data_IF_251584876387
#
_entry.id   IF_251584876387
#
_cell.length_a   1.000
_cell.length_b   1.000
_cell.length_c   1.000
_cell.angle_alpha   90.00
_cell.angle_beta   90.00
_cell.angle_gamma   90.00
#
_symmetry.space_group_name_H-M   'P 1'
#
loop_
_entity.id
_entity.type
_entity.pdbx_description
1 polymer ?
#
# COMPACT_ATOMS: atom_id res chain seq x y z
N UNK A 1 42.91 -4.65 -5.50
CA UNK A 1 41.49 -4.58 -5.96
C UNK A 1 40.66 -4.83 -5.35
N UNK A 2 39.90 -3.88 -5.17
CA UNK A 2 38.88 -3.92 -3.61
C UNK A 2 37.64 -4.61 -4.17
N UNK A 3 36.88 -5.53 -3.81
CA UNK A 3 35.28 -5.92 -3.93
C UNK A 3 34.53 -5.19 -2.26
N UNK A 4 33.41 -4.21 -2.85
CA UNK A 4 32.68 -3.97 -1.99
C UNK A 4 31.50 -4.98 -1.90
N UNK A 5 31.77 -5.60 -0.69
CA UNK A 5 30.71 -6.60 -0.57
C UNK A 5 29.62 -6.27 0.38
N UNK A 6 28.56 -5.00 -0.59
CA UNK A 6 27.42 -4.71 0.74
C UNK A 6 25.97 -5.24 1.14
N UNK A 7 26.57 -5.99 2.22
CA UNK A 7 25.74 -7.03 2.99
C UNK A 7 24.17 -5.94 3.66
N UNK A 8 23.64 -6.26 3.03
CA UNK A 8 22.01 -5.77 3.44
C UNK A 8 21.67 -6.72 4.51
N UNK A 9 21.83 -5.74 5.73
CA UNK A 9 21.32 -6.37 7.29
C UNK A 9 20.01 -5.81 7.28
N UNK A 10 19.27 -6.43 7.43
CA UNK A 10 17.46 -6.10 8.30
C UNK A 10 17.37 -6.74 8.92
N UNK A 11 17.78 -6.70 10.40
CA UNK A 11 17.76 -7.52 11.49
C UNK A 11 15.86 -7.82 11.68
N UNK A 12 15.64 -9.01 12.16
CA UNK A 12 14.14 -9.36 12.93
C UNK A 12 14.76 -8.60 14.77
N UNK A 13 14.04 -7.98 15.33
CA UNK A 13 14.32 -7.53 16.41
C UNK A 13 12.45 -7.60 17.42
N UNK A 14 12.37 -8.92 18.26
CA UNK A 14 11.26 -8.53 19.53
C UNK A 14 11.69 -7.83 20.18
N UNK A 15 10.86 -7.04 21.05
CA UNK A 15 10.68 -5.91 21.73
C UNK A 15 11.30 -6.14 22.86
N UNK A 16 12.62 -5.06 23.19
CA UNK A 16 12.83 -4.86 24.25
C UNK A 16 14.03 -3.99 24.17
N UNK A 17 14.51 -2.35 24.19
CA UNK A 17 15.90 -2.19 23.53
C UNK A 17 15.45 -1.03 22.36
N UNK A 18 15.54 -0.14 22.51
CA UNK A 18 15.65 0.96 21.29
C UNK A 18 16.73 0.76 19.78
N UNK A 19 15.97 0.57 18.83
CA UNK A 19 16.16 0.86 17.62
C UNK A 19 15.01 1.35 17.17
N UNK A 20 15.45 2.55 16.81
CA UNK A 20 14.65 3.06 16.24
C UNK A 20 14.18 2.45 14.78
N UNK A 21 13.39 1.99 14.21
CA UNK A 21 12.79 1.33 13.07
C UNK A 21 13.19 2.50 12.30
N UNK A 22 14.20 2.50 11.03
CA UNK A 22 14.52 2.97 10.50
C UNK A 22 12.96 3.46 9.02
N UNK A 23 12.94 4.73 9.50
CA UNK A 23 11.96 5.00 8.44
C UNK A 23 12.04 5.24 6.68
N UNK A 24 11.66 4.46 6.26
CA UNK A 24 12.37 4.49 4.69
C UNK A 24 11.75 5.13 3.40
N UNK A 25 12.05 6.04 3.01
CA UNK A 25 11.10 7.12 2.38
C UNK A 25 10.98 6.17 0.50
N UNK A 26 10.21 5.95 0.92
CA UNK A 26 9.80 5.19 -0.70
C UNK A 26 10.16 6.03 -1.96
N UNK A 27 10.01 7.00 -1.74
CA UNK A 27 10.13 7.93 -3.39
C UNK A 27 10.72 8.03 -4.07
N UNK A 28 12.41 8.19 -2.69
CA UNK A 28 13.35 7.81 -3.07
C UNK A 28 13.82 6.66 -3.67
N UNK A 29 13.40 5.87 -4.45
CA UNK A 29 13.57 4.58 -4.46
C UNK A 29 13.17 3.89 -5.95
N UNK A 30 13.43 3.13 -5.71
CA UNK A 30 13.11 2.42 -7.36
C UNK A 30 11.68 2.13 -7.79
N UNK A 31 10.72 1.88 -8.25
CA UNK A 31 9.63 1.56 -8.70
C UNK A 31 9.01 0.57 -9.86
N UNK A 32 8.46 0.29 -10.47
CA UNK A 32 7.89 -0.86 -11.29
C UNK A 32 6.58 -0.52 -11.77
N UNK A 33 5.81 -0.05 -12.35
CA UNK A 33 4.40 0.16 -12.70
C UNK A 33 4.38 -1.11 -13.91
N UNK A 34 2.96 -1.41 -13.75
CA UNK A 34 1.98 -2.33 -14.27
C UNK A 34 0.58 -1.99 -15.21
N UNK A 35 0.69 -2.21 -16.75
CA UNK A 35 -0.71 -2.19 -17.03
C UNK A 35 -2.10 -2.21 -16.14
N UNK A 36 -3.41 -2.11 -17.04
CA UNK A 36 -4.35 -1.92 -16.77
C UNK A 36 -4.73 -3.23 -16.43
N UNK A 37 -5.97 -3.29 -15.56
CA UNK A 37 -6.92 -4.86 -15.10
C UNK A 37 -6.16 -5.56 -14.59
N UNK A 38 -5.31 -4.89 -13.25
CA UNK A 38 -4.68 -6.30 -12.52
C UNK A 38 -3.29 -6.58 -13.26
N UNK A 39 -3.07 -5.92 -14.86
CA UNK A 39 -1.58 -6.77 -15.34
C UNK A 39 -0.86 -6.74 -14.57
N UNK A 40 0.61 -7.73 -14.58
CA UNK A 40 1.62 -8.18 -14.25
C UNK A 40 2.66 -7.61 -15.51
N UNK A 41 2.08 -7.43 -16.84
CA UNK A 41 2.89 -7.02 -17.59
C UNK A 41 3.60 -5.37 -17.48
N UNK A 42 4.13 -4.73 -17.54
CA UNK A 42 5.28 -3.59 -17.06
C UNK A 42 4.68 -2.68 -18.09
N UNK A 43 3.80 -1.43 -17.72
CA UNK A 43 4.00 -0.18 -18.07
C UNK A 43 4.37 0.97 -17.76
N UNK A 44 5.77 1.53 -17.78
CA UNK A 44 6.51 2.36 -17.01
C UNK A 44 5.57 4.15 -17.59
N UNK A 45 4.86 4.15 -18.10
CA UNK A 45 3.95 4.85 -18.87
C UNK A 45 2.97 5.86 -17.96
N UNK A 46 2.02 4.61 -17.25
CA UNK A 46 1.22 5.22 -16.50
C UNK A 46 1.55 5.67 -14.94
N UNK A 47 2.63 6.07 -14.38
CA UNK A 47 2.86 6.98 -12.88
C UNK A 47 4.11 7.68 -12.95
N UNK A 48 4.21 8.49 -12.80
CA UNK A 48 5.08 9.82 -13.01
C UNK A 48 6.01 9.87 -11.76
N UNK A 49 6.74 9.32 -11.17
CA UNK A 49 7.27 9.96 -9.71
C UNK A 49 8.61 11.51 -10.28
N UNK A 50 8.28 11.90 -9.40
CA UNK A 50 8.76 12.95 -9.16
C UNK A 50 9.56 13.76 -8.19
N UNK A 51 10.45 12.95 -7.10
CA UNK A 51 10.99 12.43 -6.20
C UNK A 51 10.61 13.01 -5.35
N UNK A 52 9.30 13.58 -4.82
CA UNK A 52 8.65 14.02 -3.69
C UNK A 52 7.39 13.71 -3.95
N UNK A 53 6.81 13.34 -4.93
CA UNK A 53 5.15 12.63 -5.37
C UNK A 53 5.51 12.10 -6.19
N UNK A 54 4.44 11.14 -6.50
CA UNK A 54 3.84 10.34 -7.19
C UNK A 54 2.53 10.75 -7.89
N UNK A 55 2.49 11.00 -9.20
CA UNK A 55 0.85 10.90 -10.16
C UNK A 55 0.99 9.80 -10.89
N UNK A 56 -0.55 9.89 -11.25
CA UNK A 56 -1.12 9.27 -12.78
C UNK A 56 -2.08 10.25 -12.82
N UNK A 57 -2.06 10.53 -14.41
CA UNK A 57 -3.19 11.14 -15.30
C UNK A 57 -3.89 9.91 -15.67
N UNK A 58 -3.68 8.54 -15.88
CA UNK A 58 -4.61 7.45 -16.08
C UNK A 58 -5.87 7.15 -15.92
N UNK A 59 -6.67 6.83 -16.81
CA UNK A 59 -7.89 6.89 -16.43
C UNK A 59 -8.35 5.15 -16.23
N UNK A 60 -7.23 4.52 -17.26
CA UNK A 60 -7.56 2.63 -17.39
C UNK A 60 -7.98 2.40 -15.89
N UNK A 61 -8.55 1.24 -15.72
CA UNK A 61 -8.43 0.19 -14.66
C UNK A 61 -7.84 -0.68 -14.02
N UNK A 62 -8.24 -0.25 -12.50
CA UNK A 62 -6.89 -1.76 -11.54
C UNK A 62 -5.17 -1.63 -12.34
N UNK A 63 -4.96 0.29 -12.47
CA UNK A 63 -3.23 0.05 -12.29
C UNK A 63 -2.68 -0.07 -11.23
N UNK A 64 -1.24 -0.34 -11.38
CA UNK A 64 -0.60 -0.63 -10.11
C UNK A 64 0.72 0.27 -10.55
N UNK A 65 1.62 0.65 -9.36
CA UNK A 65 3.25 0.64 -9.32
C UNK A 65 3.97 -0.24 -7.91
N UNK A 66 4.68 -1.07 -8.04
CA UNK A 66 5.38 -1.77 -7.08
C UNK A 66 7.00 -0.76 -6.68
N UNK A 67 6.61 -0.92 -5.10
CA UNK A 67 8.15 -0.49 -4.71
C UNK A 67 9.11 -1.65 -5.21
N UNK A 68 10.42 -1.47 -5.70
CA UNK A 68 11.28 -2.34 -6.22
C UNK A 68 12.44 -2.26 -5.25
N UNK A 69 11.80 -3.39 -3.92
CA UNK A 69 12.89 -3.48 -2.96
C UNK A 69 13.80 -4.75 -3.28
N UNK A 70 14.94 -4.50 -3.37
CA UNK A 70 15.82 -5.50 -2.48
C UNK A 70 15.89 -6.14 -1.75
N UNK A 71 15.48 -5.83 -0.58
CA UNK A 71 15.78 -6.32 0.89
C UNK A 71 14.36 -6.79 0.96
N UNK A 72 13.66 -6.09 1.18
CA UNK A 72 11.79 -5.94 1.85
C UNK A 72 10.83 -7.23 0.83
N UNK A 73 11.67 -7.91 0.28
CA UNK A 73 10.61 -9.18 -0.53
C UNK A 73 10.55 -10.08 0.44
N UNK A 74 11.13 -10.07 2.09
CA UNK A 74 10.71 -10.69 3.22
C UNK A 74 9.57 -10.23 4.00
N UNK A 75 8.80 -8.52 4.03
CA UNK A 75 8.63 -7.58 5.01
C UNK A 75 7.02 -8.55 5.53
N UNK A 76 7.28 -8.65 6.81
CA UNK A 76 5.94 -9.16 7.39
C UNK A 76 5.58 -8.55 8.30
N UNK A 77 5.88 -7.85 8.74
CA UNK A 77 5.54 -6.80 9.90
C UNK A 77 5.88 -5.42 9.74
N UNK A 78 4.90 -4.69 9.56
CA UNK A 78 5.67 -3.17 8.98
C UNK A 78 4.20 -1.97 9.10
N UNK A 79 4.88 -0.59 9.38
CA UNK A 79 3.74 0.36 9.21
C UNK A 79 4.20 0.85 7.76
N UNK A 80 3.20 0.72 7.08
CA UNK A 80 3.01 2.10 5.38
C UNK A 80 2.23 2.45 5.96
N UNK A 81 2.70 4.09 5.43
CA UNK A 81 1.96 5.68 5.74
C UNK A 81 2.60 6.67 4.53
N UNK A 82 1.40 7.41 4.44
CA UNK A 82 1.81 8.59 3.63
C UNK A 82 0.68 9.33 2.94
N UNK A 83 0.58 9.94 2.08
CA UNK A 83 -0.62 10.77 1.98
C UNK A 83 -1.08 10.60 0.59
N UNK A 84 -2.38 10.72 -0.34
CA UNK A 84 -2.98 10.54 -1.51
C UNK A 84 -3.77 12.03 -1.45
N UNK A 85 -4.14 11.86 -2.74
CA UNK A 85 -5.26 12.95 -3.32
C UNK A 85 -5.58 12.07 -4.46
N UNK A 86 -7.20 12.53 -4.45
CA UNK A 86 -7.79 12.43 -5.82
C UNK A 86 -8.34 13.90 -6.23
N UNK A 87 -8.23 14.24 -7.01
CA UNK A 87 -9.13 14.98 -7.85
C UNK A 87 -10.16 14.99 -8.51
N UNK A 88 -10.89 13.65 -8.40
CA UNK A 88 -12.14 13.41 -8.96
C UNK A 88 -13.01 12.49 -8.49
N UNK A 89 -14.70 12.57 -8.21
CA UNK A 89 -15.04 11.95 -7.02
C UNK A 89 -14.97 9.86 -7.94
N UNK A 90 -15.28 10.21 -9.62
CA UNK A 90 -15.77 9.19 -10.07
C UNK A 90 -14.41 8.53 -10.06
N UNK A 91 -12.85 8.77 -9.60
CA UNK A 91 -11.65 8.40 -9.28
C UNK A 91 -11.11 7.50 -8.33
N UNK A 92 -10.77 6.34 -8.79
CA UNK A 92 -10.46 5.66 -7.49
C UNK A 92 -8.82 5.33 -7.14
N UNK A 93 -8.77 5.66 -5.71
CA UNK A 93 -7.13 5.49 -5.38
C UNK A 93 -6.98 4.68 -3.84
N UNK A 94 -5.82 4.32 -3.60
CA UNK A 94 -5.09 3.74 -2.90
C UNK A 94 -3.43 3.37 -2.37
N UNK A 95 -3.54 2.13 -1.74
CA UNK A 95 -2.31 1.84 -1.94
C UNK A 95 -2.23 0.37 -1.69
N UNK A 96 -1.37 -0.71 -2.10
CA UNK A 96 -1.47 -2.03 -1.98
C UNK A 96 -0.31 -2.30 -1.00
N UNK A 97 -0.07 -3.41 -0.40
CA UNK A 97 0.68 -4.12 0.59
C UNK A 97 0.16 -5.62 0.42
N UNK A 98 1.94 -6.47 0.78
CA UNK A 98 2.13 -7.75 0.61
C UNK A 98 2.00 -8.03 -1.30
N UNK A 99 1.89 -7.58 -1.99
CA UNK A 99 1.78 -7.58 -3.02
C UNK A 99 3.02 -8.85 -3.13
N UNK A 100 2.26 -9.55 -4.58
CA UNK A 100 3.33 -10.85 -4.96
C UNK A 100 3.92 -11.00 -6.14
N UNK A 101 3.72 -9.37 -7.13
CA UNK A 101 4.30 -9.08 -8.23
C UNK A 101 5.93 -9.72 -8.71
N UNK A 102 6.35 -10.20 -9.15
CA UNK A 102 5.77 -10.84 -10.39
C UNK A 102 4.98 -11.91 -10.47
N UNK A 103 5.27 -12.64 -9.50
CA UNK A 103 4.80 -14.50 -8.88
C UNK A 103 3.09 -14.20 -9.78
N UNK A 104 2.14 -13.88 -9.10
CA UNK A 104 0.93 -13.80 -9.10
C UNK A 104 0.34 -12.61 -8.55
N UNK A 105 -0.87 -11.67 -9.48
CA UNK A 105 -2.02 -11.12 -9.11
C UNK A 105 -2.97 -11.23 -7.48
N UNK A 106 -1.54 -11.07 -6.81
CA UNK A 106 -2.39 -11.18 -5.67
C UNK A 106 -2.20 -9.99 -4.38
N UNK A 107 -2.11 -9.50 -3.54
CA UNK A 107 -2.00 -8.42 -2.54
C UNK A 107 -3.70 -7.79 -1.60
N UNK A 108 -3.15 -7.29 -0.87
CA UNK A 108 -4.26 -6.53 0.12
C UNK A 108 -4.10 -5.03 -0.61
N UNK A 109 -5.50 -4.43 -0.12
CA UNK A 109 -4.95 -3.53 -0.22
C UNK A 109 -6.20 -1.92 0.87
N UNK A 110 -5.76 -0.76 0.91
CA UNK A 110 -6.60 -0.10 1.38
C UNK A 110 -7.34 0.84 -0.04
N UNK A 111 -8.34 1.40 -0.26
CA UNK A 111 -8.46 1.83 -1.11
C UNK A 111 -9.80 2.52 -0.96
N UNK A 112 -10.13 3.19 -2.58
CA UNK A 112 -11.54 3.92 -2.56
C UNK A 112 -11.50 4.20 -3.48
N UNK A 113 -13.02 4.07 -4.40
CA UNK A 113 -13.36 4.20 -5.88
C UNK A 113 -15.35 4.35 -5.94
N UNK A 114 -15.52 5.01 -6.65
CA UNK A 114 -17.11 5.30 -6.75
C UNK A 114 -17.80 3.93 -6.58
N UNK A 115 -17.65 2.90 -7.22
CA UNK A 115 -18.57 1.62 -6.67
C UNK A 115 -18.38 1.21 -5.19
N UNK A 116 -17.26 1.66 -4.32
CA UNK A 116 -17.47 1.70 -2.77
C UNK A 116 -16.59 3.12 -2.21
N UNK A 117 -17.03 3.89 -1.78
CA UNK A 117 -16.64 5.09 -2.07
C UNK A 117 -15.62 5.39 -0.11
N UNK A 118 -15.96 4.71 0.48
CA UNK A 118 -15.52 4.65 1.67
C UNK A 118 -13.86 3.84 1.56
N UNK A 119 -13.06 4.41 2.52
CA UNK A 119 -11.95 3.85 2.47
C UNK A 119 -11.96 2.53 3.35
N UNK A 120 -11.75 1.55 2.60
CA UNK A 120 -11.21 0.21 2.69
C UNK A 120 -10.18 -1.12 2.55
N UNK A 121 -10.06 -1.94 3.50
CA UNK A 121 -9.09 -2.90 2.94
C UNK A 121 -9.89 -3.89 2.22
N UNK A 122 -9.41 -4.26 0.82
CA UNK A 122 -10.16 -5.60 0.06
C UNK A 122 -8.78 -5.90 -0.21
N UNK A 123 -8.79 -7.26 0.05
CA UNK A 123 -8.00 -8.56 -0.53
C UNK A 123 -8.24 -8.54 -2.24
N UNK A 124 -7.02 -9.10 -2.84
CA UNK A 124 -6.71 -9.24 -4.29
C UNK A 124 -6.06 -10.61 -4.33
N UNK A 125 -7.30 -11.80 -4.91
CA UNK A 125 -8.41 -11.80 -6.14
C UNK A 125 -9.06 -11.58 -5.15
N UNK A 126 -10.43 -11.05 -5.70
CA UNK A 126 -11.45 -10.39 -5.12
C UNK A 126 -12.39 -12.13 -5.16
N UNK A 127 -12.83 -12.78 -3.65
CA UNK A 127 -13.73 -13.63 -3.79
C UNK A 127 -12.91 -14.98 -3.70
N UNK A 128 -11.77 -14.58 -3.77
CA UNK A 128 -10.44 -15.87 -3.44
C UNK A 128 -10.01 -15.39 -2.10
N UNK A 129 -8.89 -14.09 -2.29
CA UNK A 129 -8.46 -13.86 -1.05
C UNK A 129 -9.76 -13.07 0.06
N UNK A 130 -9.67 -13.23 1.22
CA UNK A 130 -10.79 -12.98 2.02
C UNK A 130 -10.28 -11.94 2.98
N UNK A 131 -10.86 -11.28 3.89
CA UNK A 131 -10.77 -10.50 5.20
C UNK A 131 -11.80 -11.43 5.84
N UNK A 132 -11.47 -12.27 7.02
CA UNK A 132 -12.09 -13.25 7.66
C UNK A 132 -12.66 -13.09 9.08
N UNK A 133 -11.99 -12.21 9.68
CA UNK A 133 -12.67 -11.26 10.75
C UNK A 133 -12.49 -9.68 11.02
N UNK A 134 -12.93 -9.49 11.75
CA UNK A 134 -13.24 -7.52 11.60
C UNK A 134 -13.76 -6.78 11.37
N UNK A 135 -13.38 -5.16 11.41
CA UNK A 135 -13.98 -4.45 10.31
C UNK A 135 -13.01 -4.18 9.14
N UNK A 136 -13.10 -3.51 7.79
CA UNK A 136 -12.10 -3.52 7.09
C UNK A 136 -12.68 -2.43 6.31
N UNK A 137 -13.43 -1.48 7.16
CA UNK A 137 -13.61 0.24 6.90
C UNK A 137 -13.97 0.67 7.73
N UNK A 138 -13.36 1.91 6.89
CA UNK A 138 -12.96 3.10 7.68
C UNK A 138 -14.17 4.47 8.39
N UNK A 139 -15.34 4.22 7.26
CA UNK A 139 -16.32 5.29 6.95
C UNK A 139 -16.17 6.45 6.48
N UNK A 140 -14.62 6.63 5.76
CA UNK A 140 -13.81 8.16 5.59
C UNK A 140 -14.46 7.93 4.05
N UNK A 141 -14.85 9.02 3.49
CA UNK A 141 -15.29 8.74 1.81
C UNK A 141 -14.10 10.06 1.61
N UNK A 142 -13.44 10.42 0.73
CA UNK A 142 -12.47 11.37 0.61
C UNK A 142 -13.18 12.05 -0.66
N UNK A 143 -12.57 13.77 -0.01
CA UNK A 143 -13.66 14.66 -0.77
C UNK A 143 -12.22 15.06 -1.88
N UNK A 144 -12.65 15.01 -3.30
CA UNK A 144 -11.83 15.86 -4.02
C UNK A 144 -10.99 16.95 -4.08
N UNK A 145 -9.82 16.95 -4.50
CA UNK A 145 -8.98 17.64 -4.31
C UNK A 145 -8.44 17.62 -2.30
N UNK A 146 -8.67 17.36 -1.73
CA UNK A 146 -8.13 17.00 -0.25
C UNK A 146 -7.16 16.12 -0.73
N UNK A 147 -6.44 16.23 0.79
CA UNK A 147 -5.20 15.41 0.75
C UNK A 147 -5.67 14.54 2.47
N UNK A 148 -5.28 13.42 2.29
CA UNK A 148 -5.69 12.47 3.52
C UNK A 148 -4.28 11.55 3.48
N UNK A 149 -4.30 11.85 4.72
CA UNK A 149 -2.85 10.63 5.77
C UNK A 149 -3.31 9.27 5.46
N UNK A 150 -2.73 8.82 5.58
CA UNK A 150 -2.66 6.89 5.87
C UNK A 150 -1.73 6.71 6.66
N UNK A 151 -2.60 5.79 7.47
CA UNK A 151 -1.36 4.57 8.04
C UNK A 151 -1.74 3.18 8.23
N UNK A 152 -1.19 2.38 7.52
CA UNK A 152 -1.37 0.69 7.52
C UNK A 152 -0.60 0.05 8.37
N UNK A 153 -0.40 -0.38 9.26
CA UNK A 153 -0.08 -1.74 10.60
C UNK A 153 -0.71 -3.16 9.51
N UNK A 154 0.62 -3.68 9.75
CA UNK A 154 0.57 -4.97 8.84
C UNK A 154 1.27 -5.81 10.13
N UNK A 155 0.46 -6.87 10.16
CA UNK A 155 1.84 -7.74 11.55
C UNK A 155 0.82 -9.45 11.04
N UNK A 156 1.73 -10.50 10.81
CA UNK A 156 1.91 -11.19 9.84
C UNK A 156 2.25 -12.54 10.96
N UNK A 157 1.16 -13.27 11.37
CA UNK A 157 1.74 -14.34 12.36
C UNK A 157 1.70 -15.96 11.58
N UNK A 158 1.75 -17.08 12.14
CA UNK A 158 1.30 -18.40 11.56
C UNK A 158 0.17 -18.91 11.68
N UNK A 159 -1.19 -18.01 12.31
CA UNK A 159 -2.56 -18.14 12.10
C UNK A 159 -2.74 -16.98 11.48
N UNK A 160 -2.54 -15.78 11.07
CA UNK A 160 -3.04 -14.50 10.60
C UNK A 160 -2.54 -13.52 10.35
N UNK A 161 -2.69 -12.71 8.87
CA UNK A 161 -2.26 -11.27 8.63
C UNK A 161 -3.20 -10.91 9.31
N UNK A 162 -3.04 -9.81 10.33
CA UNK A 162 -3.40 -8.75 11.05
C UNK A 162 -3.38 -7.38 10.25
N UNK A 163 -4.30 -6.40 9.64
CA UNK A 163 -4.32 -5.45 9.51
C UNK A 163 -5.00 -4.31 10.30
N UNK A 164 -4.30 -3.63 10.45
CA UNK A 164 -4.86 -2.10 11.23
C UNK A 164 -4.59 -1.10 10.03
N UNK A 165 -6.00 -0.23 10.02
CA UNK A 165 -5.67 0.85 9.30
C UNK A 165 -6.24 2.23 9.44
N UNK A 166 -5.92 3.74 9.27
CA UNK A 166 -6.42 4.47 9.49
C UNK A 166 -6.63 5.48 8.29
N UNK A 167 -7.43 6.28 8.10
CA UNK A 167 -7.29 7.84 7.19
C UNK A 167 -7.80 9.03 7.60
N UNK A 168 -7.11 10.12 7.60
CA UNK A 168 -7.73 10.99 7.75
C UNK A 168 -7.11 12.27 7.21
N UNK A 169 -8.40 13.41 7.10
CA UNK A 169 -7.57 14.73 6.19
C UNK A 169 -6.44 15.28 6.70
N UNK A 170 -5.41 15.45 5.34
CA UNK A 170 -4.39 16.21 6.47
C UNK A 170 -4.56 17.61 6.56
N UNK A 171 -3.73 17.98 8.18
CA UNK A 171 -4.46 18.90 8.50
C UNK A 171 -5.43 18.78 9.95
N UNK A 172 -5.76 17.43 10.14
CA UNK A 172 -6.83 17.37 11.47
C UNK A 172 -6.83 16.12 12.04
N UNK A 173 -6.74 16.15 13.37
CA UNK A 173 -5.94 14.88 14.43
C UNK A 173 -5.83 13.68 13.99
N UNK A 174 -5.07 13.62 13.85
CA UNK A 174 -5.27 11.70 14.05
C UNK A 174 -5.93 10.68 14.78
N UNK A 175 -7.12 10.09 14.13
CA UNK A 175 -8.04 9.24 14.68
C UNK A 175 -7.47 8.00 15.58
N UNK A 176 -8.10 7.52 15.91
CA UNK A 176 -7.85 5.54 16.52
C UNK A 176 -7.43 4.34 14.98
N UNK A 177 -7.66 3.79 15.95
CA UNK A 177 -7.57 3.12 14.22
C UNK A 177 -8.93 2.62 13.97
N UNK A 178 -9.63 2.82 13.03
CA UNK A 178 -10.70 2.70 12.48
C UNK A 178 -11.20 1.22 11.74
N UNK A 179 -9.75 1.00 10.95
CA UNK A 179 -10.18 -0.26 10.42
C UNK A 179 -9.07 -1.01 11.21
N UNK A 180 -9.99 -2.28 11.62
CA UNK A 180 -9.09 -3.63 12.38
C UNK A 180 -9.77 -5.02 12.52
N UNK A 181 -9.18 -5.47 10.93
CA UNK A 181 -9.41 -6.68 10.46
C UNK A 181 -8.10 -7.60 10.40
N UNK A 182 -8.54 -9.10 10.23
CA UNK A 182 -7.58 -10.35 9.46
C UNK A 182 -7.67 -10.96 8.60
N UNK A 183 -6.99 -11.63 8.30
CA UNK A 183 -6.97 -12.70 6.90
C UNK A 183 -6.58 -13.97 8.01
N UNK A 184 -7.16 -14.84 8.02
CA UNK A 184 -6.77 -16.09 9.20
C UNK A 184 -6.88 -17.33 8.13
N UNK A 185 -7.08 -17.09 7.23
CA UNK A 185 -7.22 -18.16 5.90
C UNK A 185 -5.66 -18.71 5.70
N UNK A 186 -6.02 -20.09 5.85
CA UNK A 186 -4.26 -20.80 5.01
C UNK A 186 -4.01 -20.01 3.65
N UNK A 187 -4.74 -19.90 2.78
CA UNK A 187 -4.16 -19.06 2.05
C UNK A 187 -3.67 -17.38 1.97
N UNK A 188 -3.76 -16.94 2.80
CA UNK A 188 -3.16 -15.54 3.25
C UNK A 188 -2.11 -15.15 2.17
N UNK A 189 -2.10 -14.17 2.19
CA UNK A 189 -0.58 -13.66 1.78
C UNK A 189 0.28 -13.10 3.10
N UNK A 190 1.27 -13.58 3.21
CA UNK A 190 2.14 -13.52 4.47
C UNK A 190 3.22 -12.47 4.05
N UNK A 191 3.54 -11.71 2.73
CA UNK A 191 5.13 -11.09 2.73
C UNK A 191 4.50 -10.70 0.99
N UNK A 192 5.18 -9.22 1.11
CA UNK A 192 5.30 -9.02 -0.21
C UNK A 192 5.96 -7.59 -0.53
N UNK A 193 5.54 -7.03 -1.55
CA UNK A 193 5.71 -5.48 -1.76
C UNK A 193 5.06 -4.43 -1.49
N UNK A 194 5.54 -3.35 -1.14
CA UNK A 194 4.38 -2.11 -0.91
C UNK A 194 4.30 -1.51 -2.49
N UNK A 195 2.98 -1.04 -2.51
CA UNK A 195 2.36 -0.33 -3.82
C UNK A 195 1.93 0.41 -3.78
N UNK A 196 0.96 1.52 -4.45
CA UNK A 196 0.34 2.44 -5.01
C UNK A 196 -0.86 1.51 -6.04
N UNK A 197 -2.19 1.90 -6.37
CA UNK A 197 -3.26 1.41 -6.71
C UNK A 197 -3.81 2.71 -7.58
N UNK A 198 -4.34 2.62 -8.61
CA UNK A 198 -5.61 3.79 -9.29
C UNK A 198 -6.27 3.15 -10.52
N UNK A 199 -7.84 3.77 -10.13
CA UNK A 199 -8.11 3.14 -11.46
C UNK A 199 -9.45 4.59 -11.86
N UNK A 200 -9.97 4.70 -12.61
CA UNK A 200 -11.08 5.63 -13.50
C UNK A 200 -10.68 7.19 -13.80
N UNK A 201 -11.64 7.75 -13.32
CA UNK A 201 -11.47 9.54 -13.46
C UNK A 201 -10.59 10.63 -13.03
N UNK A 202 -9.85 11.30 -13.32
CA UNK A 202 -9.04 12.35 -12.75
C UNK A 202 -7.39 11.93 -12.30
N UNK A 203 -6.65 13.19 -11.77
CA UNK A 203 -5.50 13.09 -11.40
C UNK A 203 -5.53 12.13 -9.72
N UNK A 204 -4.44 11.32 -9.46
CA UNK A 204 -4.41 10.95 -8.18
C UNK A 204 -3.00 10.95 -8.02
N UNK A 205 -2.55 11.48 -6.56
CA UNK A 205 -1.83 11.82 -6.40
C UNK A 205 -1.02 10.92 -4.87
N UNK A 206 0.17 10.74 -4.85
CA UNK A 206 0.56 10.62 -3.44
C UNK A 206 2.16 11.04 -3.24
N UNK A 207 2.58 11.24 -1.76
CA UNK A 207 3.77 12.14 -1.00
C UNK A 207 3.68 11.07 0.00
N UNK A 208 4.80 11.59 0.32
CA UNK A 208 5.47 11.02 1.94
C UNK A 208 5.38 9.66 2.28
N UNK A 209 5.69 8.81 1.11
CA UNK A 209 5.43 7.35 1.16
C UNK A 209 6.61 6.92 1.89
N UNK A 210 6.15 6.20 3.06
CA UNK A 210 7.09 5.58 4.00
C UNK A 210 6.71 3.96 4.52
N UNK A 211 7.91 3.03 4.84
CA UNK A 211 7.63 2.32 5.75
C UNK A 211 8.66 2.16 6.70
N UNK A 212 8.23 2.32 7.77
CA UNK A 212 8.94 1.46 9.43
C UNK A 212 8.15 0.21 9.88
#
# INVERSE_FOLDING_TARGET
>A
MRVLTILAAIALSLWAGGLEAETLDLLKRSWISTGADNSLVRNPALFKFRGTFVRTNSEETNIHSHFKAGGFRSLRNYIYSGQMRLADENGGIGVTFHSQYRRADRYYRLRSFPGNPQFHIAPHPDGIQLITAGDSDSEVVPIPGRWYNFKVMVRTTSARTRIRAKVWRAGTSQPGWQINCSDESDIRIKRGKLGIWSMAAGQKKWRRLEVN
#
